data_IF_974056434645
#
_entry.id   IF_974056434645
#
_cell.length_a   1.000
_cell.length_b   1.000
_cell.length_c   1.000
_cell.angle_alpha   90.00
_cell.angle_beta   90.00
_cell.angle_gamma   90.00
#
_symmetry.space_group_name_H-M   'P 1'
#
loop_
_entity.id
_entity.type
_entity.pdbx_description
1 polymer ?
#
# COMPACT_ATOMS: atom_id res chain seq x y z
N UNK A 1 -66.05 -10.57 -33.40
CA UNK A 1 -64.85 -10.71 -34.08
C UNK A 1 -63.78 -9.63 -34.02
N UNK A 2 -62.52 -9.94 -33.45
CA UNK A 2 -61.18 -9.58 -33.91
C UNK A 2 -60.96 -8.55 -32.64
N UNK A 3 -59.91 -9.23 -31.75
CA UNK A 3 -58.50 -9.04 -31.43
C UNK A 3 -57.72 -7.55 -31.16
N UNK A 4 -57.78 -7.58 -29.94
CA UNK A 4 -56.01 -7.88 -29.10
C UNK A 4 -55.48 -7.53 -30.21
N UNK A 5 -54.43 -6.54 -29.49
CA UNK A 5 -52.85 -5.80 -30.02
C UNK A 5 -52.91 -4.67 -30.37
N UNK A 6 -52.05 -3.67 -29.81
CA UNK A 6 -50.74 -3.75 -29.02
C UNK A 6 -50.62 -2.82 -28.00
N UNK A 7 -49.71 -3.31 -27.00
CA UNK A 7 -49.27 -2.44 -26.13
C UNK A 7 -47.79 -2.99 -26.32
N UNK A 8 -47.07 -2.92 -27.12
CA UNK A 8 -45.42 -2.83 -27.30
C UNK A 8 -44.69 -2.14 -27.95
N UNK A 9 -44.37 -0.98 -27.22
CA UNK A 9 -43.06 0.20 -27.58
C UNK A 9 -42.83 1.09 -26.57
N UNK A 10 -42.70 -0.34 -25.88
CA UNK A 10 -41.18 0.72 -24.38
C UNK A 10 -40.80 -0.50 -23.90
N UNK A 11 -39.97 -1.26 -24.44
CA UNK A 11 -39.61 -2.58 -23.64
C UNK A 11 -38.13 -3.21 -24.04
N UNK A 12 -37.52 -3.07 -25.23
CA UNK A 12 -36.69 -3.09 -25.85
C UNK A 12 -35.42 -2.31 -25.84
N UNK A 13 -35.20 -1.74 -25.12
CA UNK A 13 -33.11 -1.29 -25.23
C UNK A 13 -32.64 -1.91 -24.05
N UNK A 14 -32.61 -3.11 -23.04
CA UNK A 14 -32.13 -3.62 -21.84
C UNK A 14 -31.06 -4.45 -22.55
N UNK A 15 -29.77 -4.08 -23.39
CA UNK A 15 -28.75 -4.79 -24.03
C UNK A 15 -27.35 -4.11 -23.09
N UNK A 16 -26.88 -4.83 -22.42
CA UNK A 16 -25.90 -5.19 -21.72
C UNK A 16 -24.86 -3.61 -22.08
N UNK A 17 -24.62 -2.71 -20.60
CA UNK A 17 -22.95 -2.73 -20.25
C UNK A 17 -22.98 -3.03 -18.85
N UNK A 18 -23.28 -4.84 -18.76
CA UNK A 18 -22.30 -5.30 -17.62
C UNK A 18 -21.02 -5.38 -17.66
N UNK A 19 -20.32 -4.50 -17.25
CA UNK A 19 -19.21 -4.13 -17.41
C UNK A 19 -18.79 -4.71 -16.02
N UNK A 20 -19.16 -6.06 -15.60
CA UNK A 20 -18.51 -6.08 -14.37
C UNK A 20 -17.58 -7.62 -14.95
N UNK A 21 -16.30 -7.00 -14.35
CA UNK A 21 -15.35 -7.68 -14.68
C UNK A 21 -15.21 -9.27 -13.70
N UNK A 22 -15.71 -10.21 -14.04
CA UNK A 22 -15.15 -11.46 -13.63
C UNK A 22 -14.25 -11.69 -13.22
N UNK A 23 -13.50 -11.65 -12.22
CA UNK A 23 -11.97 -11.99 -11.84
C UNK A 23 -11.99 -13.33 -12.05
N UNK A 24 -11.11 -13.70 -13.07
CA UNK A 24 -11.01 -15.16 -13.35
C UNK A 24 -10.12 -16.26 -11.47
N UNK A 25 -11.43 -16.78 -11.11
CA UNK A 25 -10.97 -17.95 -9.99
C UNK A 25 -9.95 -18.45 -9.81
N UNK A 26 -9.46 -19.08 -11.12
CA UNK A 26 -7.99 -19.41 -11.20
C UNK A 26 -6.73 -18.62 -10.71
N UNK A 27 -6.78 -17.58 -11.05
CA UNK A 27 -6.17 -17.05 -10.96
C UNK A 27 -5.79 -16.29 -10.00
N UNK A 28 -7.04 -15.85 -8.89
CA UNK A 28 -7.39 -15.26 -7.74
C UNK A 28 -6.37 -16.90 -6.72
N UNK A 29 -7.03 -17.96 -7.21
CA UNK A 29 -6.08 -18.52 -6.49
C UNK A 29 -4.94 -18.85 -6.28
N UNK A 30 -4.00 -19.46 -7.75
CA UNK A 30 -2.86 -19.02 -7.65
C UNK A 30 -2.12 -18.11 -7.11
N UNK A 31 -2.88 -16.96 -7.33
CA UNK A 31 -1.82 -15.41 -6.22
C UNK A 31 -1.65 -15.59 -4.58
N UNK A 32 -3.41 -15.86 -4.28
CA UNK A 32 -3.24 -16.20 -3.04
C UNK A 32 -2.42 -17.83 -2.56
N UNK A 33 -1.83 -18.54 -3.06
CA UNK A 33 -1.05 -19.31 -2.73
C UNK A 33 0.72 -18.80 -3.18
N UNK A 34 0.65 -18.00 -3.87
CA UNK A 34 2.11 -17.29 -4.01
C UNK A 34 2.38 -16.30 -2.76
N UNK A 35 1.22 -15.39 -2.69
CA UNK A 35 1.10 -14.76 -1.25
C UNK A 35 1.59 -15.64 -0.18
N UNK A 36 1.07 -16.40 0.48
CA UNK A 36 1.35 -17.40 1.55
C UNK A 36 2.40 -17.90 1.31
N UNK A 37 3.34 -18.58 0.47
CA UNK A 37 4.18 -18.97 0.54
C UNK A 37 5.02 -17.86 0.68
N UNK A 38 5.08 -16.79 0.04
CA UNK A 38 6.33 -15.81 0.87
C UNK A 38 6.38 -15.02 1.83
N UNK A 39 4.84 -14.81 2.26
CA UNK A 39 5.01 -14.54 3.76
C UNK A 39 4.96 -15.70 5.24
N UNK A 40 4.96 -16.97 4.67
CA UNK A 40 5.41 -18.29 5.52
C UNK A 40 6.79 -18.19 5.24
N UNK A 41 7.39 -18.33 4.10
CA UNK A 41 9.28 -18.34 3.91
C UNK A 41 9.76 -16.61 4.60
N UNK A 42 8.70 -15.71 5.22
CA UNK A 42 8.96 -14.67 5.36
C UNK A 42 10.33 -13.55 4.33
N UNK A 43 10.17 -14.02 3.14
CA UNK A 43 11.16 -13.65 2.39
C UNK A 43 10.84 -13.10 1.15
N UNK A 44 10.51 -12.12 0.85
CA UNK A 44 9.68 -10.97 0.29
C UNK A 44 10.13 -9.65 0.08
N UNK A 45 9.58 -8.81 -1.24
CA UNK A 45 10.06 -7.19 -1.27
C UNK A 45 8.30 -7.03 -1.38
N UNK A 46 8.33 -5.70 -0.92
CA UNK A 46 7.63 -4.76 -1.30
C UNK A 46 7.99 -3.74 -1.94
N UNK A 47 7.60 -3.04 -3.04
CA UNK A 47 7.23 -2.10 -4.05
C UNK A 47 6.07 -1.37 -3.86
N UNK A 48 6.58 0.06 -3.34
CA UNK A 48 5.32 1.02 -3.60
C UNK A 48 5.03 1.90 -4.83
N UNK A 49 4.19 2.24 -5.31
CA UNK A 49 3.90 3.02 -6.43
C UNK A 49 2.96 4.39 -5.90
N UNK A 50 2.61 4.44 -4.74
CA UNK A 50 1.71 5.67 -4.31
C UNK A 50 2.31 5.50 -2.88
N UNK A 51 2.39 6.97 -2.13
CA UNK A 51 2.23 7.29 -0.87
C UNK A 51 1.21 8.47 -0.66
N UNK A 52 0.73 8.23 0.35
CA UNK A 52 -0.33 8.53 1.14
C UNK A 52 -0.24 9.44 2.72
N UNK A 53 0.66 10.31 2.73
CA UNK A 53 0.43 11.25 3.89
C UNK A 53 -0.73 11.83 4.42
N UNK A 54 -0.62 11.82 5.97
CA UNK A 54 -1.77 12.39 6.32
C UNK A 54 -1.68 14.01 6.30
N UNK A 55 -2.96 14.80 5.66
CA UNK A 55 -2.54 15.90 5.39
C UNK A 55 -2.29 16.91 6.11
N UNK A 56 -1.73 17.58 6.45
CA UNK A 56 -1.32 18.98 7.33
C UNK A 56 -1.57 20.07 6.44
N UNK A 57 -1.64 21.15 7.73
CA UNK A 57 -1.64 22.46 7.15
C UNK A 57 -0.93 23.45 6.14
N UNK A 58 0.26 22.78 6.47
CA UNK A 58 1.66 23.55 5.45
C UNK A 58 1.31 22.11 4.18
N UNK A 59 0.60 21.06 4.28
CA UNK A 59 0.83 20.66 3.60
C UNK A 59 -0.79 20.72 2.01
N UNK A 60 -1.22 21.71 2.57
CA UNK A 60 -2.28 22.39 2.08
C UNK A 60 -1.57 23.46 1.28
N UNK A 61 -0.48 23.72 2.23
CA UNK A 61 0.04 25.44 1.44
C UNK A 61 0.68 25.01 0.41
N UNK A 62 1.40 23.56 0.75
CA UNK A 62 2.31 23.39 -0.51
C UNK A 62 1.53 22.97 -2.27
N UNK A 63 0.14 21.95 -1.70
CA UNK A 63 -0.74 21.41 -2.82
C UNK A 63 -1.25 23.24 -3.61
N UNK A 64 -1.71 24.35 -2.93
CA UNK A 64 -2.17 25.17 -3.64
C UNK A 64 -0.82 25.97 -4.23
N UNK A 65 0.34 25.29 -3.80
CA UNK A 65 1.74 26.06 -4.62
C UNK A 65 1.67 25.80 -6.23
N UNK A 66 1.29 24.82 -6.12
CA UNK A 66 1.51 24.21 -7.89
C UNK A 66 3.14 23.07 -7.43
N UNK A 67 3.37 23.28 -6.72
CA UNK A 67 4.92 22.99 -6.96
C UNK A 67 4.48 21.03 -6.73
N UNK A 68 3.48 20.21 -6.47
CA UNK A 68 2.78 19.12 -6.74
C UNK A 68 2.83 18.99 -8.21
N UNK A 69 3.87 17.87 -8.90
CA UNK A 69 3.95 17.83 -10.30
C UNK A 69 2.64 17.14 -10.44
N UNK A 70 2.57 16.63 -12.31
CA UNK A 70 1.16 16.11 -12.66
C UNK A 70 0.68 15.05 -11.65
N UNK A 71 0.07 14.77 -11.83
CA UNK A 71 -0.78 12.88 -11.32
C UNK A 71 -0.35 13.16 -9.75
N UNK A 72 0.37 13.90 -9.16
CA UNK A 72 0.20 14.24 -7.47
C UNK A 72 -0.48 15.22 -6.82
N UNK A 73 -0.77 14.84 -5.56
CA UNK A 73 -1.75 16.05 -4.46
C UNK A 73 -1.24 15.92 -3.61
N UNK A 74 -1.91 16.68 -2.46
CA UNK A 74 -1.50 16.80 -1.23
C UNK A 74 -2.14 14.83 -0.40
N UNK A 75 -2.88 14.51 -1.03
CA UNK A 75 -3.30 12.86 -0.24
C UNK A 75 -2.56 11.66 -0.87
N UNK A 76 -2.02 12.09 -2.19
CA UNK A 76 -1.65 11.56 -3.06
C UNK A 76 0.01 11.68 -4.05
N UNK A 77 0.51 10.80 -3.53
CA UNK A 77 2.33 11.04 -4.26
C UNK A 77 2.77 9.88 -4.94
N UNK A 78 2.93 10.00 -6.42
CA UNK A 78 3.11 8.77 -6.90
C UNK A 78 4.72 8.67 -6.98
N UNK A 79 5.33 7.56 -6.34
CA UNK A 79 6.31 6.94 -6.16
C UNK A 79 7.46 5.89 -7.87
N UNK A 80 6.51 6.01 -8.26
CA UNK A 80 6.92 5.22 -10.05
C UNK A 80 7.88 6.28 -10.32
N UNK A 81 9.04 5.27 -10.09
CA UNK A 81 10.49 5.86 -10.78
C UNK A 81 11.37 6.08 -9.57
N UNK A 82 11.01 6.21 -8.43
CA UNK A 82 11.68 6.60 -6.78
C UNK A 82 12.44 5.16 -6.83
N UNK A 83 13.26 5.39 -5.89
CA UNK A 83 13.47 4.11 -4.93
C UNK A 83 12.66 3.86 -3.83
N UNK A 84 12.34 2.39 -3.85
CA UNK A 84 11.51 2.68 -2.29
C UNK A 84 11.24 1.38 -2.06
N UNK A 85 11.30 0.86 -1.49
CA UNK A 85 11.32 -0.58 -0.61
C UNK A 85 10.44 -1.00 1.04
N UNK A 86 10.26 -1.83 1.10
CA UNK A 86 10.06 -3.06 2.40
C UNK A 86 10.34 -4.35 2.23
N UNK A 87 11.67 -5.01 2.87
CA UNK A 87 12.03 -6.37 2.61
C UNK A 87 12.59 -7.08 3.54
N UNK A 88 11.59 -7.99 3.70
CA UNK A 88 11.64 -9.07 4.77
C UNK A 88 12.65 -9.98 4.66
N UNK A 89 13.34 -10.72 5.35
CA UNK A 89 14.19 -11.74 5.33
C UNK A 89 14.27 -12.14 6.51
N UNK A 90 13.41 -13.72 6.67
CA UNK A 90 13.99 -14.40 7.97
C UNK A 90 13.19 -13.39 9.13
N UNK A 91 13.55 -13.55 10.15
CA UNK A 91 13.85 -12.18 11.17
C UNK A 91 14.01 -10.53 11.05
N UNK A 92 15.07 -10.22 9.80
CA UNK A 92 15.39 -8.95 9.27
C UNK A 92 14.25 -8.24 8.50
N UNK A 93 13.98 -6.81 9.00
CA UNK A 93 13.72 -6.27 8.16
C UNK A 93 14.29 -5.02 8.08
N UNK A 94 14.50 -4.68 6.44
CA UNK A 94 15.02 -3.78 5.90
C UNK A 94 14.05 -2.48 4.84
N UNK A 95 13.94 -1.40 5.14
CA UNK A 95 13.36 -0.20 4.22
C UNK A 95 14.04 0.84 3.93
N UNK A 96 13.63 1.55 2.88
CA UNK A 96 13.60 2.91 2.39
C UNK A 96 12.23 3.43 1.67
N UNK A 97 11.43 4.33 2.51
CA UNK A 97 10.21 4.87 2.54
C UNK A 97 10.41 6.08 2.06
N UNK A 98 9.98 6.83 0.89
CA UNK A 98 9.98 8.26 0.89
C UNK A 98 9.08 9.10 1.29
N UNK A 99 9.20 10.10 2.08
CA UNK A 99 8.58 10.93 3.36
C UNK A 99 7.64 12.08 2.72
N UNK A 100 6.74 12.60 2.72
CA UNK A 100 5.61 13.20 2.16
C UNK A 100 5.16 14.51 3.41
N UNK A 101 4.98 13.85 4.38
CA UNK A 101 4.33 14.48 5.14
C UNK A 101 4.91 15.77 6.41
N UNK A 102 4.59 15.89 7.96
CA UNK A 102 5.20 16.92 8.50
C UNK A 102 6.05 16.12 9.72
N UNK A 103 7.64 16.53 9.91
CA UNK A 103 7.78 16.07 10.82
C UNK A 103 8.05 16.82 12.53
N UNK A 104 7.23 16.51 13.01
CA UNK A 104 6.99 17.22 14.32
C UNK A 104 7.79 17.70 15.71
N UNK A 105 8.57 16.56 15.53
CA UNK A 105 9.91 16.31 16.85
C UNK A 105 10.74 15.79 16.23
N UNK A 106 11.92 16.26 16.53
CA UNK A 106 13.44 15.05 16.21
C UNK A 106 13.85 16.20 14.95
N UNK A 107 14.88 16.48 14.56
CA UNK A 107 15.96 17.39 13.37
C UNK A 107 17.31 16.85 14.25
N UNK A 108 18.24 16.07 13.93
CA UNK A 108 19.46 16.50 14.19
C UNK A 108 20.45 17.49 12.81
N UNK A 109 21.34 17.41 12.35
CA UNK A 109 22.14 18.57 11.43
C UNK A 109 21.98 17.47 10.44
N UNK A 110 22.18 16.48 10.18
CA UNK A 110 21.97 15.80 9.09
C UNK A 110 20.68 15.23 8.60
N UNK A 111 19.55 15.72 9.55
CA UNK A 111 18.25 14.94 9.15
C UNK A 111 17.27 15.73 7.26
N UNK A 112 18.21 16.31 6.55
CA UNK A 112 17.72 17.09 5.21
C UNK A 112 17.28 15.52 4.41
N UNK A 113 16.35 15.55 4.38
CA UNK A 113 15.53 14.75 3.24
C UNK A 113 15.87 13.18 3.10
N UNK A 114 16.15 12.75 4.08
CA UNK A 114 16.26 11.33 4.98
C UNK A 114 14.57 11.23 4.59
N UNK A 115 13.63 10.08 4.25
CA UNK A 115 12.50 9.40 4.28
C UNK A 115 12.71 8.40 5.32
N UNK A 116 11.78 7.28 5.77
CA UNK A 116 12.14 6.50 6.41
C UNK A 116 12.44 5.45 6.29
N UNK A 117 13.53 5.29 7.36
CA UNK A 117 14.82 4.59 6.74
C UNK A 117 15.36 3.42 8.02
N UNK A 118 15.42 2.12 7.96
CA UNK A 118 15.83 1.39 8.87
C UNK A 118 16.30 0.24 8.43
N UNK A 119 17.21 -0.63 9.13
CA UNK A 119 18.09 -2.15 8.68
C UNK A 119 17.85 -2.93 9.98
N UNK A 120 17.05 -3.80 10.55
CA UNK A 120 17.41 -4.33 11.96
C UNK A 120 17.03 -5.84 11.70
N UNK A 121 16.69 -6.72 12.78
CA UNK A 121 16.74 -7.49 13.64
C UNK A 121 15.01 -6.94 13.83
N UNK A 122 13.89 -7.87 13.88
CA UNK A 122 12.69 -8.15 14.40
C UNK A 122 12.06 -8.67 15.37
N UNK A 123 12.00 -8.64 16.75
CA UNK A 123 11.95 -9.55 17.56
C UNK A 123 10.52 -10.11 17.75
N UNK A 124 9.86 -9.08 17.36
CA UNK A 124 8.12 -8.98 17.52
C UNK A 124 7.06 -8.92 16.47
N UNK A 125 8.02 -9.42 15.62
CA UNK A 125 6.72 -9.23 14.30
C UNK A 125 5.69 -10.73 14.49
N UNK A 126 4.68 -9.85 14.32
CA UNK A 126 3.47 -10.66 14.37
C UNK A 126 2.73 -10.88 12.81
N UNK A 127 1.95 -12.18 12.71
CA UNK A 127 1.41 -12.21 11.17
C UNK A 127 0.24 -13.11 11.55
N UNK A 128 -0.68 -12.35 11.03
CA UNK A 128 -2.34 -12.90 11.36
C UNK A 128 -2.75 -13.04 9.82
N UNK A 129 -3.60 -14.05 9.69
CA UNK A 129 -4.60 -14.37 8.38
C UNK A 129 -5.81 -13.61 8.72
N UNK A 130 -6.28 -12.67 8.24
CA UNK A 130 -7.68 -12.35 8.33
C UNK A 130 -8.58 -12.72 7.67
N UNK A 131 -9.15 -13.96 8.12
CA UNK A 131 -10.13 -14.88 7.43
C UNK A 131 -11.29 -14.20 6.32
N UNK A 132 -11.57 -13.52 7.03
CA UNK A 132 -13.13 -13.07 6.58
C UNK A 132 -12.58 -11.34 5.70
N UNK A 133 -11.94 -11.27 5.79
CA UNK A 133 -11.57 -10.12 4.75
C UNK A 133 -10.09 -10.70 3.55
N UNK A 134 -10.37 -11.98 3.96
CA UNK A 134 -8.97 -12.46 3.06
C UNK A 134 -7.36 -12.18 2.79
N UNK A 135 -6.89 -12.02 3.62
CA UNK A 135 -5.68 -10.99 3.59
C UNK A 135 -4.84 -11.22 4.98
N UNK A 136 -3.11 -11.23 4.86
CA UNK A 136 -2.20 -10.89 5.50
C UNK A 136 -2.16 -9.92 6.61
N UNK A 137 -2.13 -9.88 7.82
CA UNK A 137 -1.95 -8.45 8.54
C UNK A 137 -0.38 -8.98 8.81
N UNK A 138 0.66 -8.06 8.75
CA UNK A 138 1.88 -8.12 9.42
C UNK A 138 2.05 -7.24 10.22
N UNK A 139 2.78 -7.23 11.27
CA UNK A 139 3.18 -6.15 12.24
C UNK A 139 4.40 -6.04 12.91
N UNK A 140 5.37 -5.12 13.27
CA UNK A 140 6.19 -5.08 14.01
C UNK A 140 6.66 -3.70 14.39
N UNK A 141 7.65 -3.55 15.21
CA UNK A 141 8.38 -2.45 15.94
C UNK A 141 9.25 -2.88 15.05
N UNK A 142 10.01 -1.08 14.46
CA UNK A 142 11.26 -0.88 14.02
C UNK A 142 11.93 0.12 14.24
N UNK A 143 13.33 0.59 14.84
CA UNK A 143 14.12 1.89 14.53
C UNK A 143 15.16 2.36 14.24
N UNK A 144 15.68 3.72 13.53
CA UNK A 144 17.02 3.72 13.09
C UNK A 144 17.73 4.41 14.80
N UNK A 145 17.75 4.18 15.68
CA UNK A 145 18.43 4.63 16.81
C UNK A 145 17.86 6.19 17.24
N UNK A 146 17.11 7.20 16.12
CA UNK A 146 16.76 8.62 16.37
C UNK A 146 14.99 7.86 16.72
N UNK A 147 14.47 7.29 15.35
CA UNK A 147 13.41 7.17 15.44
C UNK A 147 12.39 6.15 15.29
N UNK A 148 11.49 5.92 16.25
CA UNK A 148 10.82 4.44 16.56
C UNK A 148 9.67 4.18 15.29
N UNK A 149 9.54 3.23 14.70
CA UNK A 149 8.23 3.14 13.53
C UNK A 149 7.38 2.07 14.20
N UNK A 150 6.17 1.98 14.24
CA UNK A 150 5.72 1.08 14.21
C UNK A 150 4.70 0.55 12.88
N UNK A 151 5.20 -0.44 12.25
CA UNK A 151 4.97 -1.22 10.61
C UNK A 151 3.51 -1.53 10.64
N UNK A 152 2.44 -1.86 10.45
CA UNK A 152 1.53 -2.58 9.79
C UNK A 152 1.40 -2.70 7.43
N UNK A 153 1.82 -3.66 7.69
CA UNK A 153 1.59 -4.56 6.42
C UNK A 153 0.36 -5.08 6.11
N UNK A 154 -0.47 -4.67 4.54
CA UNK A 154 -1.35 -5.76 4.77
C UNK A 154 -1.35 -6.37 3.22
N UNK A 155 -1.31 -7.28 3.30
CA UNK A 155 -1.06 -8.61 1.57
C UNK A 155 -2.50 -8.69 1.35
N UNK A 156 -3.00 -8.80 0.80
CA UNK A 156 -4.43 -9.13 -0.29
C UNK A 156 -3.85 -9.80 -1.53
N UNK A 157 -4.85 -11.10 -1.49
CA UNK A 157 -4.77 -11.71 -2.42
C UNK A 157 -3.88 -11.86 -3.86
N UNK A 158 -4.49 -10.80 -4.57
CA UNK A 158 -3.99 -10.01 -5.66
C UNK A 158 -2.69 -9.63 -5.71
N UNK A 159 -1.65 -10.04 -4.14
CA UNK A 159 0.00 -9.53 -4.43
C UNK A 159 0.00 -7.99 -4.23
N UNK A 160 -1.50 -6.97 -4.22
CA UNK A 160 -1.43 -5.71 -4.05
C UNK A 160 -1.08 -5.93 -1.97
N UNK A 161 -0.16 -4.80 -1.78
CA UNK A 161 -0.14 -4.41 -0.80
C UNK A 161 -0.52 -2.79 0.02
N UNK A 162 -0.90 -2.77 1.52
CA UNK A 162 -1.07 -1.67 1.78
C UNK A 162 -0.02 -1.45 3.49
N UNK A 163 0.81 -0.58 3.19
CA UNK A 163 1.67 -0.26 3.91
C UNK A 163 1.59 1.40 4.69
N UNK A 164 1.03 0.71 6.12
CA UNK A 164 1.23 1.91 7.11
C UNK A 164 2.49 1.94 8.13
N UNK A 165 2.99 3.39 8.65
CA UNK A 165 3.76 3.76 9.22
C UNK A 165 3.90 4.75 10.08
N UNK A 166 3.14 4.03 11.65
CA UNK A 166 3.38 5.62 12.40
C UNK A 166 4.56 5.57 12.94
N UNK A 167 5.13 6.98 12.94
CA UNK A 167 6.23 7.52 13.82
C UNK A 167 6.06 7.84 15.29
N UNK A 168 7.25 8.03 16.05
CA UNK A 168 7.71 8.82 17.02
C UNK A 168 7.81 10.70 17.05
N UNK A 169 8.09 10.32 15.58
CA UNK A 169 8.63 11.98 15.16
C UNK A 169 7.95 12.08 13.95
N UNK A 170 6.89 11.85 13.20
CA UNK A 170 6.30 12.45 12.07
C UNK A 170 5.24 12.16 11.86
N UNK A 171 4.07 12.65 11.32
CA UNK A 171 2.68 12.33 10.91
C UNK A 171 2.55 10.98 9.56
N UNK A 172 1.43 10.22 10.30
CA UNK A 172 1.11 8.99 9.98
C UNK A 172 1.28 8.84 8.42
N UNK A 173 1.70 8.08 7.68
CA UNK A 173 2.06 7.67 6.29
C UNK A 173 1.41 6.22 6.10
N UNK A 174 0.82 5.94 4.42
CA UNK A 174 0.38 5.21 4.48
C UNK A 174 1.17 4.85 3.12
N UNK A 175 1.48 3.80 2.09
CA UNK A 175 1.96 3.73 0.79
C UNK A 175 1.17 2.42 0.30
N UNK A 176 1.20 2.41 -0.90
CA UNK A 176 0.03 1.49 -2.00
C UNK A 176 1.32 0.50 -2.73
N UNK A 177 1.06 -0.16 -2.95
CA UNK A 177 2.11 -1.26 -3.51
C UNK A 177 1.82 -2.63 -4.01
N UNK A 178 2.91 -3.91 -3.97
CA UNK A 178 2.74 -5.21 -4.84
C UNK A 178 3.94 -5.74 -3.79
N UNK A 179 3.54 -6.90 -3.58
CA UNK A 179 4.28 -8.11 -2.86
C UNK A 179 5.21 -8.65 -4.34
N UNK A 180 6.37 -9.07 -3.95
CA UNK A 180 7.17 -9.90 -4.74
C UNK A 180 7.94 -10.82 -4.07
N UNK A 181 8.68 -11.50 -4.80
CA UNK A 181 9.67 -12.56 -4.11
C UNK A 181 10.75 -11.34 -4.23
N UNK A 182 12.02 -11.78 -2.59
CA UNK A 182 12.87 -11.14 -2.78
C UNK A 182 13.74 -11.90 -3.67
N UNK A 183 14.35 -11.19 -4.72
CA UNK A 183 15.57 -11.79 -5.39
C UNK A 183 16.98 -12.12 -4.98
N UNK A 184 17.76 -13.13 -5.26
CA UNK A 184 18.68 -13.65 -4.40
C UNK A 184 19.63 -12.39 -5.35
N UNK A 185 20.71 -11.86 -4.33
CA UNK A 185 21.53 -11.46 -4.58
C UNK A 185 23.10 -12.31 -5.03
#
# INVERSE_FOLDING_TARGET
>A
MKNTTIFLSSCILLLLIACGGAQDSATTAKEFTEVETLIKDKKFKVENQWAMPQVSSSMVQLGNSGILGPGNNMQRISLIGNTNYLEIKGDSAKAFLPYYGERQMGGGYNSDGEGIQFEQEITDMQVDFIENKQRYKIQFTANNGAESFNVTLLVFPNKKTSLSVNSSQRDFITYDGTISELSKE
#
